data_IF_651378074087
#
_entry.id   IF_651378074087
#
_cell.length_a   1.000
_cell.length_b   1.000
_cell.length_c   1.000
_cell.angle_alpha   90.00
_cell.angle_beta   90.00
_cell.angle_gamma   90.00
#
_symmetry.space_group_name_H-M   'P 1'
#
loop_
_entity.id
_entity.type
_entity.pdbx_description
1 polymer ?
#
# COMPACT_ATOMS: atom_id res chain seq x y z
N UNK A 1 -24.01 -20.18 32.88
CA UNK A 1 -23.30 -18.67 32.31
C UNK A 1 -23.11 -18.38 33.15
N UNK A 2 -21.97 -17.60 32.87
CA UNK A 2 -21.84 -16.35 34.30
C UNK A 2 -22.47 -15.19 34.00
N UNK A 3 -23.44 -14.79 35.02
CA UNK A 3 -24.28 -13.67 35.40
C UNK A 3 -23.00 -12.70 34.87
N UNK A 4 -22.24 -12.17 34.97
CA UNK A 4 -21.52 -10.97 34.90
C UNK A 4 -21.00 -11.39 33.77
N UNK A 5 -20.60 -12.30 32.85
CA UNK A 5 -20.76 -12.15 31.54
C UNK A 5 -21.78 -11.94 30.42
N UNK A 6 -22.80 -12.15 30.85
CA UNK A 6 -23.95 -12.48 30.15
C UNK A 6 -24.37 -10.91 30.19
N UNK A 7 -24.21 -9.98 31.63
CA UNK A 7 -24.60 -8.46 31.74
C UNK A 7 -23.57 -7.58 30.74
N UNK A 8 -22.72 -7.90 30.81
CA UNK A 8 -21.22 -7.20 29.92
C UNK A 8 -21.77 -7.55 28.58
N UNK A 9 -21.28 -8.73 28.34
CA UNK A 9 -22.10 -8.87 26.72
C UNK A 9 -23.00 -8.16 25.97
N UNK A 10 -24.05 -8.72 26.66
CA UNK A 10 -25.89 -8.32 26.43
C UNK A 10 -25.31 -6.45 26.41
N UNK A 11 -24.93 -5.87 27.49
CA UNK A 11 -24.60 -4.37 27.37
C UNK A 11 -23.46 -3.97 26.06
N UNK A 12 -22.77 -4.80 26.03
CA UNK A 12 -21.94 -4.38 25.16
C UNK A 12 -22.74 -4.56 23.67
N UNK A 13 -23.29 -6.00 23.19
CA UNK A 13 -23.79 -6.64 22.58
C UNK A 13 -25.03 -5.12 21.84
N UNK A 14 -25.52 -5.23 23.39
CA UNK A 14 -26.96 -3.78 23.37
C UNK A 14 -26.82 -2.50 23.13
N UNK A 15 -25.25 -2.02 22.84
CA UNK A 15 -25.17 -1.17 23.10
C UNK A 15 -24.69 -0.68 20.90
N UNK A 16 -23.84 -1.44 20.90
CA UNK A 16 -23.58 -1.83 19.51
C UNK A 16 -24.72 -1.86 18.26
N UNK A 17 -25.91 -2.79 18.63
CA UNK A 17 -27.08 -2.25 17.81
C UNK A 17 -27.31 -1.32 18.51
N UNK A 18 -27.31 -0.66 19.32
CA UNK A 18 -27.70 0.75 19.45
C UNK A 18 -27.52 1.97 18.48
N UNK A 19 -26.32 2.00 18.54
CA UNK A 19 -25.63 3.19 17.54
C UNK A 19 -25.68 2.36 16.33
N UNK A 20 -25.61 1.01 15.44
CA UNK A 20 -25.97 0.76 14.33
C UNK A 20 -27.52 1.32 14.03
N UNK A 21 -28.56 0.99 14.83
CA UNK A 21 -29.86 1.34 14.55
C UNK A 21 -30.18 2.90 14.58
N UNK A 22 -29.07 3.60 15.55
CA UNK A 22 -28.91 5.17 15.45
C UNK A 22 -28.15 5.62 13.96
N UNK A 23 -27.51 5.19 13.67
CA UNK A 23 -26.72 5.14 11.98
C UNK A 23 -27.36 4.90 10.84
N UNK A 24 -28.27 3.93 11.17
CA UNK A 24 -29.33 3.23 10.30
C UNK A 24 -30.36 4.59 9.97
N UNK A 25 -31.23 4.70 11.49
CA UNK A 25 -32.00 5.75 10.79
C UNK A 25 -32.10 7.22 11.10
N UNK A 26 -31.02 7.31 11.62
CA UNK A 26 -31.01 8.95 11.69
C UNK A 26 -30.53 9.52 10.09
N UNK A 27 -31.27 10.32 9.80
CA UNK A 27 -31.36 10.78 8.50
C UNK A 27 -29.88 11.78 8.26
N UNK A 28 -29.34 12.52 9.16
CA UNK A 28 -28.61 13.72 9.08
C UNK A 28 -27.06 13.08 8.71
N UNK A 29 -26.68 13.52 7.80
CA UNK A 29 -24.87 13.91 7.34
C UNK A 29 -24.61 14.38 8.85
N UNK A 30 -23.45 13.42 9.34
CA UNK A 30 -22.60 13.84 10.52
C UNK A 30 -21.87 15.15 10.29
N UNK A 31 -21.62 15.38 9.06
CA UNK A 31 -20.89 16.26 8.41
C UNK A 31 -21.51 17.95 8.53
N UNK A 32 -22.61 17.72 8.50
CA UNK A 32 -24.40 18.80 8.58
C UNK A 32 -23.95 19.08 9.83
N UNK A 33 -23.65 18.17 11.06
CA UNK A 33 -24.06 18.15 12.26
C UNK A 33 -23.00 19.55 13.06
N UNK A 34 -21.59 18.95 12.62
CA UNK A 34 -20.65 19.57 12.73
C UNK A 34 -20.60 20.92 11.74
N UNK A 35 -21.10 21.26 11.07
CA UNK A 35 -20.89 22.33 9.83
C UNK A 35 -19.63 22.08 9.14
N UNK A 36 -18.59 20.81 9.16
CA UNK A 36 -18.10 20.36 8.80
C UNK A 36 -18.10 20.84 7.33
N UNK A 37 -17.42 22.03 6.68
CA UNK A 37 -16.98 22.50 5.15
C UNK A 37 -15.81 22.57 5.32
N UNK A 38 -15.02 22.52 3.99
CA UNK A 38 -13.68 23.07 3.55
C UNK A 38 -13.33 24.86 4.52
N UNK A 39 -12.39 24.78 5.22
CA UNK A 39 -12.81 26.17 5.39
C UNK A 39 -11.86 27.05 4.43
N UNK A 40 -11.50 26.69 2.88
CA UNK A 40 -11.51 27.61 2.01
C UNK A 40 -11.95 26.92 1.02
N UNK A 41 -11.67 27.52 -0.08
CA UNK A 41 -12.26 27.04 -1.70
C UNK A 41 -11.00 26.59 -2.58
N UNK A 42 -11.47 25.59 -2.96
CA UNK A 42 -11.05 24.76 -3.86
C UNK A 42 -9.23 25.44 -4.26
N UNK A 43 -9.92 26.42 -5.04
CA UNK A 43 -8.66 27.32 -5.97
C UNK A 43 -7.87 28.09 -4.70
N UNK A 44 -8.35 27.93 -3.62
CA UNK A 44 -6.90 28.75 -2.38
C UNK A 44 -6.15 27.17 -2.24
N UNK A 45 -7.30 26.24 -1.89
CA UNK A 45 -6.20 25.45 -1.46
C UNK A 45 -5.35 24.51 -2.18
N UNK A 46 -5.52 24.68 -4.02
CA UNK A 46 -4.51 24.59 -4.48
C UNK A 46 -2.96 25.71 -5.01
N UNK A 47 -3.68 26.34 -4.53
CA UNK A 47 -2.72 27.49 -4.50
C UNK A 47 -1.65 27.88 -3.06
N UNK A 48 -2.45 27.47 -1.91
CA UNK A 48 -1.32 26.51 -0.40
C UNK A 48 -0.85 25.30 -0.94
N UNK A 49 -0.80 24.35 -1.49
CA UNK A 49 -0.16 23.40 -2.09
C UNK A 49 0.87 23.50 -2.79
N UNK A 50 0.42 24.40 -4.04
CA UNK A 50 1.97 25.01 -4.91
C UNK A 50 2.71 26.02 -3.91
N UNK A 51 2.08 26.79 -2.73
CA UNK A 51 3.20 27.39 -2.24
C UNK A 51 3.97 26.38 -1.24
N UNK A 52 3.18 25.73 -0.71
CA UNK A 52 3.84 24.90 0.47
C UNK A 52 4.76 23.79 -0.15
N UNK A 53 5.34 23.12 -0.98
CA UNK A 53 5.58 22.41 -2.39
C UNK A 53 7.25 23.60 -2.43
N UNK A 54 6.92 24.61 -3.04
CA UNK A 54 7.82 25.76 -3.05
C UNK A 54 8.76 25.96 -1.52
N UNK A 55 8.14 26.12 -0.24
CA UNK A 55 8.89 26.02 0.50
C UNK A 55 9.42 25.29 1.02
N UNK A 56 8.69 24.04 0.75
CA UNK A 56 9.64 22.63 1.13
C UNK A 56 10.80 22.32 0.13
N UNK A 57 10.98 22.92 -0.82
CA UNK A 57 11.96 22.70 -2.15
C UNK A 57 12.75 23.65 -1.61
N UNK A 58 12.61 24.84 -1.36
CA UNK A 58 13.73 26.35 -1.32
C UNK A 58 14.34 25.52 0.62
N UNK A 59 13.32 24.84 1.10
CA UNK A 59 14.07 24.47 2.61
C UNK A 59 14.60 23.51 2.14
N UNK A 60 14.60 22.34 1.70
CA UNK A 60 15.47 21.29 0.87
C UNK A 60 17.14 21.93 0.44
N UNK A 61 16.53 22.55 -0.22
CA UNK A 61 17.98 23.79 -1.05
C UNK A 61 18.58 24.41 -0.01
N UNK A 62 18.51 24.94 0.86
CA UNK A 62 19.14 25.15 2.30
C UNK A 62 19.70 24.56 3.19
N UNK A 63 19.51 23.12 3.09
CA UNK A 63 20.76 22.46 3.50
C UNK A 63 21.39 21.63 2.24
N UNK A 64 20.76 21.73 1.27
CA UNK A 64 21.49 21.28 0.70
C UNK A 64 23.15 22.42 -0.02
N UNK A 65 22.04 23.50 0.07
CA UNK A 65 23.89 24.68 0.14
C UNK A 65 24.58 24.96 0.99
N UNK A 66 23.88 24.14 2.03
CA UNK A 66 25.08 23.69 3.53
C UNK A 66 26.02 22.98 3.62
N UNK A 67 25.74 22.19 2.74
CA UNK A 67 26.74 20.93 2.61
C UNK A 67 27.62 21.08 1.36
N UNK A 68 27.66 21.76 0.43
CA UNK A 68 27.85 21.96 -0.72
C UNK A 68 27.20 20.93 -1.66
N UNK A 69 26.05 20.65 -1.97
CA UNK A 69 25.66 19.91 -2.99
C UNK A 69 25.04 20.54 -3.66
N UNK A 70 24.78 20.09 -4.87
CA UNK A 70 24.03 20.88 -6.09
C UNK A 70 22.20 21.03 -5.67
N UNK A 71 21.66 21.91 -6.22
CA UNK A 71 19.81 22.49 -5.48
C UNK A 71 19.57 21.04 -6.44
N UNK A 72 17.97 21.12 -5.57
CA UNK A 72 17.29 20.23 -6.54
C UNK A 72 16.58 20.97 -7.57
N UNK A 73 15.81 20.74 -8.72
CA UNK A 73 14.83 21.30 -9.21
C UNK A 73 13.77 20.58 -9.72
N UNK A 74 12.54 21.14 -9.78
CA UNK A 74 11.11 20.14 -10.22
C UNK A 74 11.62 19.00 -11.24
N UNK A 75 11.65 19.50 -12.44
CA UNK A 75 12.70 18.60 -13.32
C UNK A 75 13.42 17.68 -12.29
N UNK A 76 14.39 17.71 -11.90
CA UNK A 76 15.23 16.76 -11.34
C UNK A 76 14.69 15.71 -10.67
N UNK A 77 13.84 16.46 -9.44
CA UNK A 77 12.93 15.39 -8.47
C UNK A 77 12.16 14.37 -9.86
N UNK A 78 11.31 14.81 -10.18
CA UNK A 78 10.74 14.24 -11.47
C UNK A 78 11.21 12.88 -12.40
N UNK A 79 12.55 13.34 -12.36
CA UNK A 79 13.63 12.31 -13.13
C UNK A 79 13.89 11.57 -11.90
N UNK A 80 13.79 11.84 -11.25
CA UNK A 80 14.19 10.85 -9.68
C UNK A 80 13.46 10.46 -9.03
N UNK A 81 11.90 10.41 -9.25
CA UNK A 81 11.23 9.67 -8.92
C UNK A 81 10.86 8.57 -9.63
N UNK A 82 10.58 9.09 -11.37
CA UNK A 82 10.15 8.16 -12.61
C UNK A 82 11.30 7.19 -12.67
N UNK A 83 12.79 7.31 -12.54
CA UNK A 83 13.26 6.33 -12.03
C UNK A 83 13.60 5.14 -10.87
N UNK A 84 13.15 5.75 -9.67
CA UNK A 84 13.07 4.81 -8.47
C UNK A 84 11.88 4.49 -8.77
N UNK A 85 10.40 5.07 -9.04
CA UNK A 85 9.57 3.87 -9.76
C UNK A 85 10.01 3.17 -10.61
N UNK A 86 10.18 3.13 -11.84
CA UNK A 86 10.66 1.81 -12.76
C UNK A 86 11.50 0.63 -11.82
N UNK A 87 12.58 1.33 -11.13
CA UNK A 87 13.22 0.44 -10.39
C UNK A 87 12.44 -1.02 -9.51
N UNK A 88 11.64 -0.27 -9.07
CA UNK A 88 10.80 -0.91 -7.56
C UNK A 88 9.91 -1.71 -8.28
N UNK A 89 9.45 -1.28 -9.51
CA UNK A 89 8.83 -2.08 -10.70
C UNK A 89 9.05 -3.24 -10.74
N UNK A 90 10.60 -3.01 -11.56
CA UNK A 90 11.82 -4.34 -12.25
C UNK A 90 11.63 -5.17 -10.67
N UNK A 91 12.39 -4.55 -9.89
CA UNK A 91 12.14 -5.42 -8.69
C UNK A 91 10.97 -6.26 -8.23
N UNK A 92 9.63 -5.50 -8.13
CA UNK A 92 8.43 -6.26 -8.13
C UNK A 92 8.19 -7.72 -9.04
N UNK A 93 8.56 -7.22 -10.31
CA UNK A 93 8.74 -8.40 -11.68
C UNK A 93 9.48 -9.27 -11.19
N UNK A 94 10.65 -8.95 -11.26
CA UNK A 94 11.29 -10.29 -10.76
C UNK A 94 11.25 -10.72 -9.78
N UNK A 95 10.84 -10.17 -8.64
CA UNK A 95 10.13 -11.25 -7.60
C UNK A 95 9.23 -11.85 -7.92
N UNK A 96 8.10 -11.84 -8.42
CA UNK A 96 6.95 -11.95 -8.95
C UNK A 96 6.92 -13.24 -9.80
N UNK A 97 8.14 -13.10 -10.34
CA UNK A 97 8.66 -14.26 -11.80
C UNK A 97 9.72 -15.18 -10.41
N UNK A 98 10.11 -14.88 -9.48
CA UNK A 98 10.92 -15.90 -8.85
C UNK A 98 9.57 -16.93 -7.90
N UNK A 99 8.70 -15.93 -7.74
CA UNK A 99 7.36 -16.73 -7.15
C UNK A 99 7.04 -17.64 -7.72
N UNK A 100 6.74 -17.23 -8.94
CA UNK A 100 5.56 -18.32 -10.35
C UNK A 100 6.31 -19.34 -10.27
N UNK A 101 7.80 -19.60 -10.97
CA UNK A 101 9.07 -20.84 -10.75
C UNK A 101 8.52 -21.60 -9.57
N UNK A 102 8.71 -20.87 -8.51
CA UNK A 102 8.73 -21.37 -7.17
C UNK A 102 7.48 -22.31 -7.41
N UNK A 103 6.48 -21.82 -7.52
CA UNK A 103 5.03 -22.05 -7.44
C UNK A 103 4.55 -23.43 -7.99
N UNK A 104 5.55 -23.54 -9.60
CA UNK A 104 5.12 -24.11 -10.41
C UNK A 104 6.46 -25.68 -10.18
N UNK A 105 7.04 -25.23 -9.95
CA UNK A 105 8.18 -26.50 -9.14
C UNK A 105 7.35 -26.90 -7.87
N UNK A 106 6.34 -26.58 -6.67
CA UNK A 106 5.97 -27.09 -5.96
C UNK A 106 5.04 -27.79 -6.30
N UNK A 107 4.18 -27.38 -7.30
CA UNK A 107 2.91 -28.55 -7.90
C UNK A 107 3.47 -29.65 -8.89
N UNK A 108 4.67 -29.19 -9.31
CA UNK A 108 5.61 -30.50 -10.30
C UNK A 108 5.92 -31.32 -9.29
N UNK A 109 6.75 -31.21 -7.97
CA UNK A 109 7.25 -31.87 -7.39
C UNK A 109 5.60 -32.85 -6.83
N UNK A 110 4.81 -32.20 -5.98
CA UNK A 110 4.11 -32.70 -5.49
C UNK A 110 3.35 -33.52 -6.53
N UNK A 111 2.96 -33.54 -8.13
CA UNK A 111 2.77 -34.88 -8.55
C UNK A 111 3.80 -35.75 -8.90
N UNK A 112 4.99 -35.26 -8.90
CA UNK A 112 6.13 -36.75 -8.71
C UNK A 112 6.24 -37.18 -7.83
N UNK A 113 5.59 -36.86 -6.84
CA UNK A 113 5.83 -37.37 -5.24
C UNK A 113 4.65 -38.35 -5.65
N UNK A 114 3.79 -38.05 -6.04
CA UNK A 114 1.83 -38.99 -6.00
C UNK A 114 2.93 -39.92 -7.43
N UNK A 115 4.13 -39.83 -8.01
CA UNK A 115 4.33 -40.91 -8.95
C UNK A 115 5.55 -41.80 -8.56
N UNK A 116 6.10 -41.79 -7.31
CA UNK A 116 6.78 -42.24 -6.71
C UNK A 116 8.53 -42.01 -7.32
N UNK A 117 8.20 -40.40 -7.86
CA UNK A 117 9.63 -40.02 -8.53
C UNK A 117 10.47 -38.93 -7.70
N UNK A 118 11.75 -38.86 -7.97
CA UNK A 118 12.23 -37.95 -6.77
C UNK A 118 11.94 -36.32 -7.63
N UNK A 119 12.02 -35.58 -6.32
CA UNK A 119 11.67 -33.92 -6.73
C UNK A 119 12.92 -33.98 -7.23
N UNK A 120 12.53 -32.48 -8.39
CA UNK A 120 13.90 -31.34 -9.23
C UNK A 120 13.82 -30.79 -8.71
N UNK A 121 15.09 -30.08 -9.04
CA UNK A 121 15.91 -28.60 -7.99
C UNK A 121 15.43 -27.90 -9.00
N UNK A 122 15.63 -26.43 -8.03
CA UNK A 122 14.85 -25.10 -9.27
C UNK A 122 15.83 -25.12 -10.35
N UNK A 123 17.12 -25.51 -9.88
CA UNK A 123 18.18 -25.40 -11.57
C UNK A 123 17.70 -26.07 -12.37
N UNK A 124 17.20 -27.32 -12.04
CA UNK A 124 16.79 -28.43 -12.77
C UNK A 124 15.46 -27.89 -13.68
N UNK A 125 14.96 -27.21 -12.96
CA UNK A 125 13.51 -27.04 -13.78
C UNK A 125 13.95 -25.33 -14.69
N UNK A 126 14.53 -24.63 -13.64
CA UNK A 126 15.09 -23.71 -15.15
C UNK A 126 15.63 -23.89 -16.45
N UNK A 127 16.13 -25.14 -16.43
CA UNK A 127 17.21 -25.24 -17.36
C UNK A 127 16.09 -26.21 -17.96
N UNK A 128 14.73 -26.86 -17.73
CA UNK A 128 13.90 -27.35 -18.58
C UNK A 128 13.45 -26.32 -19.30
N UNK A 129 12.78 -25.36 -18.96
CA UNK A 129 12.05 -24.00 -19.46
C UNK A 129 13.28 -23.45 -20.67
N UNK A 130 14.64 -23.03 -20.14
CA UNK A 130 15.18 -22.62 -21.03
C UNK A 130 15.51 -23.34 -22.31
N UNK A 131 15.05 -24.92 -22.13
CA UNK A 131 15.11 -25.48 -22.87
C UNK A 131 14.41 -26.07 -24.02
N UNK A 132 12.87 -25.41 -23.75
CA UNK A 132 11.67 -25.31 -24.50
C UNK A 132 11.24 -24.12 -24.93
N UNK A 133 12.41 -23.11 -25.07
CA UNK A 133 11.76 -22.04 -25.89
C UNK A 133 12.62 -22.27 -27.47
#
# INVERSE_FOLDING_TARGET
MDPFAVIILGGLGGLIVACLLLGKYYPGNGQDILDWHPTRSPEVEAQNEVDDLEQMLEAANRRRRKRGAPELTEESMRLAVAQDVKASHERADENAAAQEIAQMLEIKNRRRARKGLPAITEDQYRAELEGQA
#
